data_IF_436126657266
#
_entry.id   IF_436126657266
#
_cell.length_a   1.000
_cell.length_b   1.000
_cell.length_c   1.000
_cell.angle_alpha   90.00
_cell.angle_beta   90.00
_cell.angle_gamma   90.00
#
_symmetry.space_group_name_H-M   'P 1'
#
loop_
_entity.id
_entity.type
_entity.pdbx_description
1 polymer ?
#
# COMPACT_ATOMS: atom_id res chain seq x y z
N UNK A 1 -36.97 -44.66 -25.37
CA UNK A 1 -35.73 -43.56 -24.45
C UNK A 1 -34.82 -44.81 -23.15
N UNK A 2 -35.01 -45.75 -22.91
CA UNK A 2 -34.02 -45.67 -21.13
C UNK A 2 -33.21 -44.91 -20.90
N UNK A 3 -33.46 -44.18 -19.56
CA UNK A 3 -32.66 -42.87 -19.30
C UNK A 3 -31.47 -43.36 -18.74
N UNK A 4 -30.24 -42.76 -19.48
CA UNK A 4 -28.83 -42.97 -18.78
C UNK A 4 -28.17 -43.16 -17.52
N UNK A 5 -28.93 -42.56 -16.72
CA UNK A 5 -28.82 -42.57 -15.27
C UNK A 5 -29.48 -43.41 -14.45
N UNK A 6 -30.03 -44.09 -14.77
CA UNK A 6 -30.78 -45.70 -14.11
C UNK A 6 -29.14 -46.76 -13.96
N UNK A 7 -28.66 -46.92 -15.26
CA UNK A 7 -27.43 -47.75 -14.77
C UNK A 7 -26.39 -46.91 -13.40
N UNK A 8 -26.10 -45.63 -13.94
CA UNK A 8 -25.37 -45.48 -13.14
C UNK A 8 -25.55 -45.25 -11.18
N UNK A 9 -27.00 -44.84 -11.42
CA UNK A 9 -27.21 -45.13 -9.62
C UNK A 9 -27.56 -46.46 -9.32
N UNK A 10 -27.53 -47.31 -10.36
CA UNK A 10 -27.60 -48.76 -9.80
C UNK A 10 -26.28 -49.37 -9.25
N UNK A 11 -24.99 -48.63 -10.22
CA UNK A 11 -23.59 -49.30 -10.29
C UNK A 11 -22.92 -48.72 -8.58
N UNK A 12 -23.22 -47.31 -8.39
CA UNK A 12 -23.05 -46.29 -7.25
C UNK A 12 -23.70 -47.48 -6.01
N UNK A 13 -24.83 -47.77 -5.98
CA UNK A 13 -25.78 -48.71 -5.12
C UNK A 13 -25.41 -50.04 -5.03
N UNK A 14 -24.54 -50.66 -5.99
CA UNK A 14 -24.21 -52.00 -5.62
C UNK A 14 -22.62 -51.67 -5.08
N UNK A 15 -22.09 -50.66 -5.75
CA UNK A 15 -20.36 -50.45 -4.90
C UNK A 15 -20.42 -50.47 -3.52
N UNK A 16 -21.90 -50.29 -3.02
CA UNK A 16 -21.63 -50.22 -1.69
C UNK A 16 -20.71 -48.06 -1.46
N UNK A 17 -21.31 -47.81 -0.10
CA UNK A 17 -20.55 -46.62 0.18
C UNK A 17 -18.90 -47.63 0.61
N UNK A 18 -17.68 -47.31 0.18
CA UNK A 18 -16.79 -47.49 0.92
C UNK A 18 -16.21 -46.11 2.13
N UNK A 19 -16.51 -46.88 2.95
CA UNK A 19 -16.22 -45.83 4.25
C UNK A 19 -14.81 -45.64 4.21
N UNK A 20 -14.64 -44.83 4.17
CA UNK A 20 -13.29 -43.71 4.02
C UNK A 20 -12.88 -44.60 5.77
N UNK A 21 -10.91 -44.38 5.27
CA UNK A 21 -10.06 -45.51 6.83
C UNK A 21 -10.53 -44.19 7.63
N UNK A 22 -10.65 -44.91 9.09
CA UNK A 22 -10.76 -43.73 10.59
C UNK A 22 -9.47 -42.79 10.10
N UNK A 23 -8.76 -42.71 9.57
CA UNK A 23 -7.97 -41.52 9.47
C UNK A 23 -8.14 -40.74 8.69
N UNK A 24 -8.74 -40.47 7.93
CA UNK A 24 -8.94 -40.32 6.55
C UNK A 24 -9.37 -38.74 6.50
N UNK A 25 -10.22 -38.38 7.37
CA UNK A 25 -10.44 -36.70 7.88
C UNK A 25 -9.39 -36.49 8.13
N UNK A 26 -8.30 -37.03 9.33
CA UNK A 26 -7.02 -36.39 9.96
C UNK A 26 -6.37 -36.41 9.25
N UNK A 27 -6.02 -37.37 7.99
CA UNK A 27 -5.03 -36.97 6.99
C UNK A 27 -5.21 -35.69 5.93
N UNK A 28 -6.63 -35.60 5.66
CA UNK A 28 -6.76 -34.29 4.94
C UNK A 28 -6.86 -32.84 5.58
N UNK A 29 -7.73 -33.18 6.36
CA UNK A 29 -7.26 -31.69 7.88
C UNK A 29 -5.63 -31.57 7.75
N UNK A 30 -4.79 -32.17 7.81
CA UNK A 30 -3.41 -32.09 8.15
C UNK A 30 -2.80 -31.50 7.32
N UNK A 31 -2.93 -32.30 5.87
CA UNK A 31 -2.77 -31.46 4.78
C UNK A 31 -3.24 -30.83 4.29
N UNK A 32 -4.42 -29.87 4.71
CA UNK A 32 -5.01 -28.55 4.86
C UNK A 32 -4.54 -27.81 5.64
N UNK A 33 -4.11 -27.98 6.66
CA UNK A 33 -3.55 -27.06 7.68
C UNK A 33 -1.90 -26.49 7.48
N UNK A 34 -1.52 -28.04 6.89
CA UNK A 34 0.20 -27.23 6.27
C UNK A 34 0.08 -26.57 5.18
N UNK A 35 -0.84 -26.68 3.84
CA UNK A 35 -1.36 -25.67 2.62
C UNK A 35 -1.85 -24.62 3.54
N UNK A 36 -2.50 -24.62 4.48
CA UNK A 36 -3.06 -23.08 4.36
C UNK A 36 -1.91 -22.18 5.16
N UNK A 37 -1.16 -23.25 5.94
CA UNK A 37 0.01 -22.07 7.18
C UNK A 37 1.00 -21.52 5.41
N UNK A 38 1.11 -22.65 4.30
CA UNK A 38 2.18 -21.99 3.21
C UNK A 38 1.34 -20.47 2.29
N UNK A 39 -0.16 -20.73 2.80
CA UNK A 39 -0.94 -19.79 1.69
C UNK A 39 -0.80 -18.50 2.46
N UNK A 40 -0.21 -18.41 4.19
CA UNK A 40 -0.70 -17.01 4.87
C UNK A 40 0.05 -16.41 3.78
N UNK A 41 -0.70 -14.96 3.74
CA UNK A 41 -0.26 -14.22 2.92
C UNK A 41 0.79 -13.33 3.87
N UNK A 42 1.91 -13.63 4.08
CA UNK A 42 2.86 -13.57 4.71
C UNK A 42 3.17 -11.82 4.00
N UNK A 43 2.24 -11.22 5.31
CA UNK A 43 1.72 -9.35 4.43
C UNK A 43 3.20 -8.71 5.00
N UNK A 44 3.88 -8.81 3.89
CA UNK A 44 5.45 -7.58 3.42
C UNK A 44 4.92 -6.54 4.12
N UNK A 45 5.50 -5.54 4.88
CA UNK A 45 4.89 -4.13 4.44
C UNK A 45 5.40 -3.67 3.24
N UNK A 46 4.35 -2.82 2.58
CA UNK A 46 5.08 -2.04 1.50
C UNK A 46 5.73 -1.47 1.14
N UNK A 47 6.62 -0.77 2.36
CA UNK A 47 7.50 0.60 2.75
C UNK A 47 8.06 -0.65 4.37
N UNK A 48 9.37 -0.79 3.90
CA UNK A 48 10.20 -1.12 4.86
C UNK A 48 10.25 0.01 6.48
N UNK A 49 10.27 -0.07 7.59
CA UNK A 49 10.43 1.02 8.63
C UNK A 49 11.82 1.83 8.42
N UNK A 50 12.92 1.22 7.99
CA UNK A 50 13.71 2.40 7.46
C UNK A 50 13.33 3.32 6.57
N UNK A 51 12.58 3.30 5.61
CA UNK A 51 12.10 4.01 3.95
C UNK A 51 11.20 5.14 5.20
N UNK A 52 10.58 4.77 5.84
CA UNK A 52 9.30 5.72 6.95
C UNK A 52 10.53 6.78 7.95
N UNK A 53 11.36 5.88 8.41
CA UNK A 53 12.43 6.87 8.70
C UNK A 53 12.81 8.20 7.99
N UNK A 54 13.28 7.89 6.65
CA UNK A 54 13.92 8.50 5.81
C UNK A 54 13.21 9.53 5.42
N UNK A 55 11.52 9.41 5.17
CA UNK A 55 10.94 10.09 4.68
C UNK A 55 10.60 11.36 5.53
N UNK A 56 10.70 10.75 6.98
CA UNK A 56 10.03 11.59 7.88
C UNK A 56 11.24 12.62 8.11
N UNK A 57 12.70 12.15 7.99
CA UNK A 57 13.64 12.88 8.19
C UNK A 57 13.58 14.16 7.11
N UNK A 58 13.46 13.61 5.68
CA UNK A 58 13.01 14.61 4.29
C UNK A 58 12.22 16.00 4.71
N UNK A 59 11.00 15.45 5.56
CA UNK A 59 9.66 16.24 5.81
C UNK A 59 10.29 17.15 6.69
N UNK A 60 10.86 16.75 8.26
CA UNK A 60 11.51 17.24 8.71
C UNK A 60 12.87 18.65 8.55
N UNK A 61 13.32 17.86 7.83
CA UNK A 61 14.62 19.13 6.61
C UNK A 61 13.86 20.04 6.44
N UNK A 62 12.66 19.76 5.23
CA UNK A 62 12.13 20.60 4.41
C UNK A 62 11.27 21.70 5.45
N UNK A 63 10.39 20.94 6.58
CA UNK A 63 9.61 22.19 7.41
C UNK A 63 10.91 22.83 8.12
N UNK A 64 11.97 22.52 8.50
CA UNK A 64 12.99 23.23 9.38
C UNK A 64 13.60 24.30 8.83
N UNK A 65 13.85 24.09 6.69
CA UNK A 65 14.35 25.21 6.01
C UNK A 65 13.11 26.12 6.23
N UNK A 66 11.93 25.82 6.20
CA UNK A 66 10.94 27.07 5.74
C UNK A 66 11.04 28.14 6.61
N UNK A 67 11.40 28.39 7.92
CA UNK A 67 11.60 29.60 8.63
C UNK A 67 13.20 30.42 7.75
N UNK A 68 13.95 29.87 7.65
CA UNK A 68 15.45 30.30 7.13
C UNK A 68 14.97 31.21 5.57
N UNK A 69 13.73 30.60 4.78
CA UNK A 69 13.56 31.94 3.75
C UNK A 69 13.17 33.28 4.53
N UNK A 70 14.43 33.94 3.57
CA UNK A 70 13.96 35.53 3.74
C UNK A 70 12.73 36.20 3.11
N UNK A 71 12.26 37.13 4.41
CA UNK A 71 11.25 37.78 4.03
C UNK A 71 11.00 39.11 2.76
N UNK A 72 11.95 38.58 1.59
CA UNK A 72 12.21 39.73 0.45
C UNK A 72 10.58 39.43 -0.17
N UNK A 73 10.22 40.33 -1.07
CA UNK A 73 9.72 40.58 -2.13
C UNK A 73 9.58 39.79 -3.31
N UNK A 74 10.57 38.75 -3.43
CA UNK A 74 11.65 38.51 -4.36
C UNK A 74 10.59 36.56 -4.36
N UNK A 75 10.02 36.50 -5.61
CA UNK A 75 9.27 35.55 -5.58
C UNK A 75 10.44 34.08 -5.36
N UNK A 76 10.41 33.02 -3.96
CA UNK A 76 10.67 32.03 -3.80
C UNK A 76 11.35 30.70 -4.69
N UNK A 77 10.50 30.86 -5.71
CA UNK A 77 10.96 30.43 -7.00
C UNK A 77 11.84 30.62 -7.75
N UNK A 78 11.97 32.31 -7.67
CA UNK A 78 13.17 33.16 -8.39
C UNK A 78 14.33 32.46 -7.75
N UNK A 79 14.73 32.40 -6.74
CA UNK A 79 15.71 32.45 -6.36
C UNK A 79 16.50 30.33 -5.88
N UNK A 80 15.66 29.44 -6.10
CA UNK A 80 15.16 28.26 -6.17
C UNK A 80 15.64 28.28 -7.63
N UNK A 81 17.05 27.80 -8.24
CA UNK A 81 17.30 27.50 -9.69
C UNK A 81 16.51 25.95 -10.38
N UNK A 82 15.46 26.40 -10.59
CA UNK A 82 14.65 25.55 -11.62
C UNK A 82 15.52 24.69 -12.63
N UNK A 83 17.06 24.54 -12.92
CA UNK A 83 17.76 24.49 -13.94
C UNK A 83 17.14 23.29 -14.76
N UNK A 84 16.97 22.08 -13.39
CA UNK A 84 16.83 20.75 -13.66
C UNK A 84 15.46 20.95 -14.66
N UNK A 85 14.65 21.80 -14.23
CA UNK A 85 13.16 21.84 -15.27
C UNK A 85 13.12 21.99 -16.62
N UNK A 86 14.32 22.89 -16.74
CA UNK A 86 14.47 23.24 -18.64
C UNK A 86 15.44 22.50 -18.94
N UNK A 87 15.73 21.84 -18.63
CA UNK A 87 16.57 20.56 -19.07
C UNK A 87 15.48 19.64 -19.57
N UNK A 88 14.39 19.59 -19.17
CA UNK A 88 13.39 18.32 -19.60
C UNK A 88 12.31 19.25 -20.58
N UNK A 89 12.63 20.64 -21.11
CA UNK A 89 11.71 21.38 -22.04
C UNK A 89 10.73 21.63 -21.41
N UNK A 90 10.12 21.95 -20.03
CA UNK A 90 8.65 21.88 -19.31
C UNK A 90 9.35 23.95 -18.61
N UNK A 91 8.34 24.40 -19.74
CA UNK A 91 7.85 25.78 -19.33
C UNK A 91 7.55 26.12 -18.12
N UNK A 92 8.10 26.40 -17.10
CA UNK A 92 7.66 26.50 -15.55
C UNK A 92 6.22 27.33 -15.24
N UNK A 93 5.16 26.49 -15.11
CA UNK A 93 4.10 26.91 -15.33
C UNK A 93 3.68 27.75 -14.36
N UNK A 94 4.29 27.77 -13.03
CA UNK A 94 4.32 28.75 -11.94
C UNK A 94 5.38 30.06 -12.01
N UNK A 95 5.99 30.45 -13.09
CA UNK A 95 6.77 31.39 -13.61
C UNK A 95 6.04 32.83 -13.40
N UNK A 96 5.11 32.93 -13.09
CA UNK A 96 3.87 34.19 -12.75
C UNK A 96 3.68 34.12 -11.64
N UNK A 97 3.43 33.17 -10.93
CA UNK A 97 3.43 32.76 -9.70
C UNK A 97 3.56 33.38 -8.40
N UNK A 98 3.77 34.41 -8.20
CA UNK A 98 3.91 34.67 -6.36
C UNK A 98 3.49 33.98 -5.45
N UNK A 99 4.22 33.15 -4.64
CA UNK A 99 3.93 32.74 -3.47
C UNK A 99 3.56 33.23 -2.28
N UNK A 100 3.13 33.44 -1.63
CA UNK A 100 3.39 34.74 -0.54
C UNK A 100 3.65 33.22 0.52
N UNK A 101 4.09 33.82 1.83
CA UNK A 101 4.93 33.17 2.87
C UNK A 101 3.98 32.49 3.87
N UNK A 102 2.98 32.71 3.70
CA UNK A 102 1.35 32.35 4.56
C UNK A 102 0.88 31.04 3.69
N UNK A 103 0.90 31.30 2.05
CA UNK A 103 0.61 30.10 1.38
C UNK A 103 1.61 28.65 1.76
N UNK A 104 3.00 29.47 1.43
CA UNK A 104 3.95 28.24 1.73
C UNK A 104 3.58 27.59 3.12
N UNK A 105 3.29 28.54 4.08
CA UNK A 105 3.27 27.70 5.63
C UNK A 105 1.81 26.44 5.50
N UNK A 106 0.93 27.25 4.64
CA UNK A 106 -0.34 26.55 5.05
C UNK A 106 -0.50 24.95 3.97
N UNK A 107 0.24 25.33 2.70
CA UNK A 107 0.62 23.82 1.82
C UNK A 107 1.62 23.05 2.61
N UNK A 108 2.52 23.59 3.36
CA UNK A 108 3.57 22.94 3.90
C UNK A 108 3.08 21.79 5.13
N UNK A 109 1.50 22.74 5.82
CA UNK A 109 1.33 22.08 7.14
C UNK A 109 0.25 20.85 6.24
N UNK A 110 -0.45 21.41 5.06
CA UNK A 110 -1.43 20.44 4.84
C UNK A 110 -0.44 18.99 4.12
N UNK A 111 0.40 19.40 3.46
CA UNK A 111 1.50 18.27 2.97
C UNK A 111 1.53 17.43 4.16
N UNK A 112 1.94 17.76 5.40
CA UNK A 112 2.28 17.45 6.45
C UNK A 112 1.21 16.37 7.50
N UNK A 113 -0.06 17.12 6.72
CA UNK A 113 -1.07 16.11 7.65
C UNK A 113 -1.46 15.17 6.54
N UNK A 114 -1.31 15.47 5.37
CA UNK A 114 -1.38 14.18 4.64
C UNK A 114 -0.58 13.04 5.06
N UNK A 115 0.55 13.19 5.03
CA UNK A 115 1.99 11.98 5.66
C UNK A 115 1.19 11.27 6.11
N UNK A 116 0.61 12.21 7.45
CA UNK A 116 0.16 11.57 8.49
C UNK A 116 -1.28 10.61 8.07
N UNK A 117 -2.40 11.20 7.73
CA UNK A 117 -3.04 10.60 7.00
C UNK A 117 -2.88 9.56 6.21
N UNK A 118 -1.76 9.13 5.54
CA UNK A 118 -1.51 7.99 4.35
C UNK A 118 -0.61 7.04 5.68
N UNK A 119 0.06 7.65 6.87
CA UNK A 119 0.56 6.51 7.65
C UNK A 119 0.13 5.96 8.33
N UNK A 120 -1.31 6.45 8.58
CA UNK A 120 -2.52 5.94 9.86
C UNK A 120 -3.68 4.88 8.63
N UNK A 121 -3.97 5.40 7.53
CA UNK A 121 -4.04 4.74 6.82
C UNK A 121 -3.74 3.57 6.18
N UNK A 122 -2.57 3.06 5.85
CA UNK A 122 -1.38 2.47 6.12
C UNK A 122 -1.33 1.31 7.30
N UNK A 123 -1.40 1.90 8.80
CA UNK A 123 -1.27 0.95 9.43
C UNK A 123 -2.72 0.15 9.58
N UNK A 124 -3.88 1.01 9.87
CA UNK A 124 -4.76 0.27 9.40
C UNK A 124 -5.15 -1.03 8.75
N UNK A 125 -4.92 -0.51 7.19
CA UNK A 125 -4.45 -1.43 6.18
C UNK A 125 -4.01 -2.66 6.82
N UNK A 126 -2.71 -2.50 7.20
CA UNK A 126 -1.50 -3.52 8.02
C UNK A 126 -2.58 -3.87 8.92
N UNK A 127 -3.20 -3.96 9.81
CA UNK A 127 -3.60 -4.36 10.67
C UNK A 127 -4.83 -5.68 10.01
N UNK A 128 -5.60 -5.11 9.56
CA UNK A 128 -6.64 -5.76 8.87
C UNK A 128 -6.38 -7.26 7.84
N UNK A 129 -4.83 -7.06 7.01
CA UNK A 129 -4.65 -8.18 6.37
C UNK A 129 -3.70 -8.88 6.99
N UNK A 130 -3.25 -8.92 8.43
CA UNK A 130 -2.21 -9.07 9.22
C UNK A 130 -2.94 -10.59 10.13
N UNK A 131 -4.10 -10.99 10.16
CA UNK A 131 -5.14 -11.67 10.72
C UNK A 131 -5.94 -12.58 9.65
#
# INVERSE_FOLDING_TARGET
MEEPYKDVKYLIKEAGLETPSENFLKNVMEQVELSTIEISPTYKPLISKKVWFIIGVIVAVLLCMIPFLSDGKESILNNVNFSFLNKLSIKNPFSNFTFHKTTIYGISFLALLFFIQITILKRRIDKRFSS
#
